data_IF_788425805354
#
_entry.id   IF_788425805354
#
_cell.length_a   1.000
_cell.length_b   1.000
_cell.length_c   1.000
_cell.angle_alpha   90.00
_cell.angle_beta   90.00
_cell.angle_gamma   90.00
#
_symmetry.space_group_name_H-M   'P 1'
#
loop_
_entity.id
_entity.type
_entity.pdbx_description
1 polymer ?
#
# COMPACT_ATOMS: atom_id res chain seq x y z
N UNK A 1 -1.16 -10.69 9.88
CA UNK A 1 -2.01 -9.36 10.53
C UNK A 1 -3.11 -8.98 9.91
N UNK A 2 -4.00 -8.57 9.80
CA UNK A 2 -5.24 -7.86 8.92
C UNK A 2 -4.44 -7.21 8.25
N UNK A 3 -4.71 -6.93 6.93
CA UNK A 3 -4.38 -5.58 6.41
C UNK A 3 -5.20 -4.46 6.40
N UNK A 4 -6.33 -4.22 6.81
CA UNK A 4 -7.13 -3.18 7.23
C UNK A 4 -6.76 -2.45 9.11
N UNK A 5 -6.21 -3.46 9.58
CA UNK A 5 -5.45 -2.57 10.73
C UNK A 5 -3.86 -2.30 10.21
N UNK A 6 -3.28 -2.06 9.31
CA UNK A 6 -2.03 -1.57 9.22
C UNK A 6 -1.75 -0.06 9.06
N UNK A 7 -0.53 0.35 9.72
CA UNK A 7 -0.49 1.45 9.74
C UNK A 7 0.73 1.79 9.71
N UNK A 8 1.07 3.32 9.06
CA UNK A 8 2.79 3.59 9.55
C UNK A 8 3.71 2.96 8.24
N UNK A 9 4.84 2.49 9.06
CA UNK A 9 5.93 2.00 8.43
C UNK A 9 5.35 0.65 8.53
N UNK A 10 4.66 0.17 9.05
CA UNK A 10 4.60 -1.60 8.59
C UNK A 10 3.15 -1.65 7.37
N UNK A 11 2.58 -1.01 7.09
CA UNK A 11 2.13 -0.61 6.11
C UNK A 11 2.75 0.24 4.59
N UNK A 12 3.75 0.78 5.11
CA UNK A 12 4.70 1.17 4.03
C UNK A 12 5.59 0.13 3.77
N UNK A 13 6.04 -0.42 4.11
CA UNK A 13 6.51 -1.98 4.45
C UNK A 13 6.03 -2.75 3.39
N UNK A 14 4.49 -2.93 3.42
CA UNK A 14 4.11 -4.29 2.78
C UNK A 14 3.95 -3.40 1.35
N UNK A 15 3.27 -2.33 1.34
CA UNK A 15 3.48 -1.49 0.08
C UNK A 15 5.02 -1.83 -0.80
N UNK A 16 5.66 -1.42 0.24
CA UNK A 16 7.18 -1.67 -0.93
C UNK A 16 7.16 -3.41 -1.75
N UNK A 17 6.83 -4.24 -0.39
CA UNK A 17 6.83 -5.82 -1.06
C UNK A 17 5.60 -5.63 -2.13
N UNK A 18 4.16 -5.51 -1.80
CA UNK A 18 3.50 -5.43 -2.75
C UNK A 18 3.71 -4.73 -4.46
N UNK A 19 5.04 -3.62 -4.31
CA UNK A 19 5.41 -3.14 -5.62
C UNK A 19 7.13 -3.85 -6.16
N UNK A 20 7.38 -4.87 -5.60
CA UNK A 20 8.72 -5.56 -5.41
C UNK A 20 9.88 -4.52 -5.47
N UNK A 21 9.55 -3.39 -4.47
CA UNK A 21 10.88 -2.65 -4.28
C UNK A 21 11.99 -3.65 -3.53
N UNK A 22 13.56 -3.11 -3.37
CA UNK A 22 14.40 -3.92 -3.06
C UNK A 22 14.70 -3.30 -1.44
N UNK A 23 15.03 -4.45 -0.69
CA UNK A 23 15.51 -4.63 0.42
C UNK A 23 14.68 -4.07 1.26
N UNK A 24 13.28 -4.13 1.41
CA UNK A 24 12.34 -2.97 2.36
C UNK A 24 13.20 -3.83 3.80
N UNK A 25 12.89 -2.57 4.25
CA UNK A 25 13.03 -2.65 5.88
C UNK A 25 12.26 -1.73 6.91
N UNK A 26 12.15 -1.83 8.11
CA UNK A 26 11.53 -0.80 8.93
C UNK A 26 12.13 -0.55 10.32
N UNK A 27 12.84 0.50 10.40
CA UNK A 27 13.80 1.01 11.51
C UNK A 27 13.40 2.57 11.98
N UNK A 28 13.61 2.82 13.09
CA UNK A 28 13.56 3.84 14.16
C UNK A 28 13.18 5.45 13.37
N UNK A 29 13.44 5.45 11.79
CA UNK A 29 13.35 6.26 11.15
C UNK A 29 11.86 6.26 10.57
N UNK A 30 10.86 4.85 10.45
CA UNK A 30 10.34 4.49 9.28
C UNK A 30 10.60 3.14 8.45
N UNK A 31 9.84 3.35 7.31
CA UNK A 31 9.78 1.95 5.91
C UNK A 31 11.64 3.21 5.46
N UNK A 32 12.27 2.00 4.59
CA UNK A 32 13.30 2.07 4.36
C UNK A 32 13.24 1.07 2.94
N UNK A 33 13.59 1.35 1.67
CA UNK A 33 13.52 1.11 0.31
C UNK A 33 14.81 1.14 -0.66
N UNK A 34 15.64 0.51 -1.52
CA UNK A 34 16.05 0.56 -2.59
C UNK A 34 15.11 0.73 -4.00
N UNK A 35 15.32 2.36 -4.01
CA UNK A 35 14.58 2.75 -5.59
C UNK A 35 15.58 2.08 -6.64
N UNK A 36 16.23 2.55 -6.93
CA UNK A 36 17.26 1.59 -8.14
C UNK A 36 18.24 0.38 -7.82
N UNK A 37 18.45 -0.37 -8.74
CA UNK A 37 19.45 -1.25 -8.20
C UNK A 37 20.73 -1.16 -8.24
N UNK A 38 21.05 -1.45 -7.03
CA UNK A 38 22.33 -0.83 -6.37
C UNK A 38 22.75 0.34 -5.77
N UNK A 39 21.18 1.30 -5.21
CA UNK A 39 21.16 2.31 -4.72
C UNK A 39 21.07 2.70 -3.35
N UNK A 40 21.60 3.65 -2.59
CA UNK A 40 21.17 3.38 -1.04
C UNK A 40 19.89 3.34 -0.65
N UNK A 41 19.79 2.64 0.62
CA UNK A 41 18.57 2.59 1.15
C UNK A 41 17.71 4.43 1.05
N UNK A 42 16.82 4.22 0.96
CA UNK A 42 15.58 5.90 1.23
C UNK A 42 14.84 5.56 1.73
N UNK A 43 13.90 6.71 2.44
CA UNK A 43 12.34 6.91 3.13
C UNK A 43 11.85 6.64 2.19
N UNK A 44 10.90 5.54 2.59
CA UNK A 44 9.49 5.27 1.69
C UNK A 44 8.42 5.25 2.59
N UNK A 45 7.48 6.51 2.62
CA UNK A 45 6.42 6.79 3.17
C UNK A 45 4.72 6.76 2.19
N UNK A 46 4.50 5.80 1.75
CA UNK A 46 3.39 6.21 0.30
C UNK A 46 1.77 6.18 1.17
N UNK A 47 2.09 5.86 2.78
CA UNK A 47 0.81 6.20 3.38
C UNK A 47 0.85 7.13 4.27
N UNK A 48 1.55 8.35 4.07
CA UNK A 48 1.52 9.24 4.51
C UNK A 48 2.38 10.78 3.51
N UNK A 49 3.37 10.21 3.07
CA UNK A 49 4.30 11.12 2.32
C UNK A 49 3.31 11.58 0.41
N UNK A 50 2.58 12.29 0.32
CA UNK A 50 2.29 12.60 -0.93
C UNK A 50 3.40 12.60 -2.30
N UNK A 51 4.51 12.42 -1.55
CA UNK A 51 5.69 12.51 -2.99
C UNK A 51 5.59 10.86 -3.27
N UNK A 52 5.40 10.24 -2.48
CA UNK A 52 5.83 8.59 -2.90
C UNK A 52 4.07 8.37 -2.71
N UNK A 53 3.08 8.44 -2.08
CA UNK A 53 1.81 7.75 -2.21
C UNK A 53 1.04 7.94 -3.35
N UNK A 54 1.18 9.44 -4.07
CA UNK A 54 0.29 9.97 -5.05
C UNK A 54 0.89 9.51 -6.58
N UNK A 55 1.96 9.36 -6.80
CA UNK A 55 2.20 8.85 -7.92
C UNK A 55 1.58 7.37 -8.09
N UNK A 56 1.48 6.57 -6.65
CA UNK A 56 0.80 4.67 -6.94
C UNK A 56 -0.32 5.44 -7.31
N UNK A 57 -1.28 6.15 -6.40
CA UNK A 57 -2.43 6.40 -6.93
C UNK A 57 -3.01 6.28 -8.23
N UNK A 58 -2.11 7.48 -8.79
CA UNK A 58 -1.81 7.86 -10.70
C UNK A 58 -2.08 6.42 -11.49
N UNK A 59 -0.87 6.10 -10.65
CA UNK A 59 -0.48 4.91 -11.63
C UNK A 59 -1.74 3.40 -11.81
N UNK A 60 -1.80 3.06 -11.02
CA UNK A 60 -2.41 2.06 -10.19
C UNK A 60 -4.11 2.39 -10.89
N UNK A 61 -4.77 0.64 -11.16
CA UNK A 61 -6.63 1.22 -11.80
C UNK A 61 -7.34 1.50 -10.46
N UNK A 62 -6.76 2.57 -9.39
CA UNK A 62 -8.03 3.02 -8.55
C UNK A 62 -8.96 3.63 -9.48
N UNK A 63 -10.39 2.66 -9.22
CA UNK A 63 -11.87 3.37 -9.72
C UNK A 63 -12.90 4.56 -8.84
N UNK A 64 -12.30 4.19 -7.58
CA UNK A 64 -12.99 5.07 -6.69
C UNK A 64 -12.43 5.63 -5.49
N UNK A 65 -12.13 6.46 -5.09
CA UNK A 65 -12.39 7.27 -3.72
C UNK A 65 -13.36 8.24 -3.15
N UNK A 66 -13.84 7.20 -1.88
CA UNK A 66 -15.49 7.83 -1.17
C UNK A 66 -15.10 8.30 0.12
N UNK A 67 -15.91 9.73 0.21
CA UNK A 67 -15.37 9.71 1.31
C UNK A 67 -16.98 10.31 1.99
N UNK A 68 -18.08 9.97 2.94
CA UNK A 68 -19.39 10.39 3.24
C UNK A 68 -19.77 11.69 3.38
N UNK A 69 -20.17 12.32 2.66
CA UNK A 69 -20.25 13.91 3.11
C UNK A 69 -18.96 14.68 3.43
N UNK A 70 -17.86 14.75 2.95
CA UNK A 70 -16.67 14.40 2.94
C UNK A 70 -15.71 15.01 4.35
N UNK A 71 -16.29 14.08 5.43
CA UNK A 71 -16.01 13.49 6.54
C UNK A 71 -15.88 12.08 6.84
N UNK A 72 -14.88 11.72 8.25
CA UNK A 72 -14.78 10.78 8.39
C UNK A 72 -14.09 10.18 7.25
N UNK A 73 -13.99 8.60 7.40
CA UNK A 73 -13.10 7.64 6.78
C UNK A 73 -12.92 7.92 5.55
N UNK A 74 -12.03 6.93 4.51
CA UNK A 74 -11.43 7.31 3.21
C UNK A 74 -12.02 5.53 2.67
N UNK A 75 -12.55 5.88 1.41
CA UNK A 75 -12.78 4.22 1.05
C UNK A 75 -12.20 4.23 -0.15
N UNK A 76 -10.92 3.12 -0.46
CA UNK A 76 -10.36 3.27 -1.68
C UNK A 76 -10.52 1.99 -2.66
N UNK A 77 -11.84 1.63 -4.02
CA UNK A 77 -11.64 0.72 -5.11
C UNK A 77 -10.96 0.75 -5.64
N UNK A 78 -9.74 -0.62 -5.88
CA UNK A 78 -8.88 -0.96 -6.55
C UNK A 78 -9.47 -1.62 -7.56
N UNK A 79 -9.38 -1.93 -9.22
CA UNK A 79 -10.06 -2.37 -10.09
C UNK A 79 -8.54 -3.83 -10.39
N UNK A 80 -9.06 -4.82 -10.48
CA UNK A 80 -7.67 -6.15 -11.19
C UNK A 80 -8.58 -6.82 -11.94
N UNK A 81 -8.41 -6.80 -13.72
CA UNK A 81 -8.59 -7.32 -14.57
C UNK A 81 -8.63 -9.06 -14.05
N UNK A 82 -9.37 -9.74 -14.20
CA UNK A 82 -8.97 -11.31 -14.53
C UNK A 82 -9.43 -12.23 -15.71
N UNK A 83 -8.22 -12.26 -16.26
CA UNK A 83 -8.15 -12.70 -17.26
C UNK A 83 -9.01 -14.07 -17.85
N UNK A 84 -9.61 -14.77 -16.88
CA UNK A 84 -10.44 -16.24 -16.77
C UNK A 84 -12.02 -16.11 -17.06
N UNK A 85 -12.43 -14.59 -16.74
CA UNK A 85 -13.90 -14.68 -16.88
C UNK A 85 -14.68 -13.37 -17.56
N UNK A 86 -13.80 -12.37 -18.16
CA UNK A 86 -14.40 -11.52 -18.56
C UNK A 86 -14.75 -10.52 -17.07
N UNK A 87 -14.86 -10.68 -16.07
CA UNK A 87 -14.83 -9.98 -15.00
C UNK A 87 -14.01 -9.41 -14.60
N UNK A 88 -13.76 -8.17 -13.28
CA UNK A 88 -13.20 -7.37 -12.44
C UNK A 88 -13.54 -8.03 -11.21
N UNK A 89 -12.33 -7.96 -10.91
CA UNK A 89 -12.33 -8.10 -9.60
C UNK A 89 -12.03 -6.40 -9.14
N UNK A 90 -13.13 -6.44 -8.00
CA UNK A 90 -12.42 -4.83 -6.63
C UNK A 90 -11.74 -5.33 -5.53
N UNK A 91 -10.87 -4.81 -5.32
CA UNK A 91 -10.28 -4.91 -3.88
C UNK A 91 -10.86 -3.43 -3.31
N UNK A 92 -11.08 -3.46 -1.98
CA UNK A 92 -11.71 -2.35 -1.16
C UNK A 92 -11.03 -2.42 0.06
N UNK A 93 -10.61 -1.12 0.46
CA UNK A 93 -10.49 -1.10 1.76
C UNK A 93 -10.62 0.21 2.26
N UNK A 94 -10.33 0.89 3.59
CA UNK A 94 -10.81 1.90 4.46
C UNK A 94 -9.37 1.76 5.12
N UNK A 95 -9.35 3.53 5.42
CA UNK A 95 -8.90 4.11 6.41
C UNK A 95 -8.97 5.85 6.72
N UNK A 96 -8.20 6.04 7.73
CA UNK A 96 -8.81 7.10 8.03
C UNK A 96 -8.27 8.51 7.05
N UNK A 97 -7.12 8.38 6.64
CA UNK A 97 -6.82 8.98 5.27
C UNK A 97 -7.18 8.35 3.92
N UNK A 98 -6.65 9.34 2.78
CA UNK A 98 -6.80 8.99 1.36
C UNK A 98 -5.96 7.69 1.15
N UNK A 99 -4.67 8.36 1.60
CA UNK A 99 -3.37 7.77 1.39
C UNK A 99 -3.29 5.90 2.06
N UNK A 100 -3.81 6.36 3.36
CA UNK A 100 -4.06 4.47 4.22
C UNK A 100 -4.67 3.95 3.44
N UNK A 101 -5.90 4.19 3.11
CA UNK A 101 -7.00 3.65 2.65
C UNK A 101 -6.75 3.29 0.80
N UNK A 102 -5.83 3.80 0.39
CA UNK A 102 -5.25 3.71 -0.86
C UNK A 102 -4.31 2.06 -0.79
N UNK A 103 -2.86 2.24 -0.04
CA UNK A 103 -2.14 1.51 0.10
C UNK A 103 -2.59 0.43 1.36
N UNK A 104 -4.06 0.41 2.22
CA UNK A 104 -4.29 -0.70 2.28
C UNK A 104 -4.67 -1.52 1.30
N UNK A 105 -5.42 -0.43 0.64
CA UNK A 105 -6.61 -1.73 -0.79
C UNK A 105 -5.50 -2.43 -2.07
N UNK A 106 -4.27 -1.70 -1.73
CA UNK A 106 -3.41 -1.64 -2.71
C UNK A 106 -2.48 -3.63 -2.15
N UNK A 107 -2.28 -3.38 -0.92
CA UNK A 107 -1.61 -4.42 0.20
C UNK A 107 -3.13 -5.38 -0.13
N UNK A 108 -4.11 -5.27 0.02
CA UNK A 108 -5.03 -6.22 -0.21
C UNK A 108 -5.47 -7.16 -1.59
N UNK A 109 -4.53 -5.70 -2.60
CA UNK A 109 -5.10 -6.74 -4.00
C UNK A 109 -3.97 -7.53 -4.68
N UNK A 110 -2.92 -7.66 -3.54
CA UNK A 110 -1.96 -8.63 -3.69
C UNK A 110 -1.38 -9.58 -2.77
N UNK A 111 -2.15 -9.38 -1.64
CA UNK A 111 -1.72 -10.34 -0.82
C UNK A 111 -2.97 -10.92 0.43
N UNK A 112 -3.59 -10.26 -0.35
CA UNK A 112 -5.68 -10.93 0.35
C UNK A 112 -5.82 -9.70 1.94
N UNK A 113 -6.81 -10.43 2.66
CA UNK A 113 -6.84 -9.61 3.86
C UNK A 113 -5.92 -9.87 4.98
N UNK A 114 -4.72 -10.59 4.79
CA UNK A 114 -3.96 -10.89 5.79
C UNK A 114 -2.66 -10.87 5.26
N UNK A 115 -1.78 -10.46 6.04
CA UNK A 115 -0.27 -10.57 5.72
C UNK A 115 0.40 -11.04 6.86
N UNK A 116 1.59 -11.67 6.63
CA UNK A 116 2.35 -12.75 7.92
C UNK A 116 2.67 -11.73 8.97
N UNK A 117 3.19 -12.13 10.10
CA UNK A 117 3.73 -11.04 10.70
C UNK A 117 5.32 -11.07 10.95
N UNK A 118 5.74 -10.45 10.06
CA UNK A 118 7.69 -10.58 9.90
C UNK A 118 8.11 -10.14 10.94
N UNK A 119 9.77 -10.44 11.38
CA UNK A 119 10.42 -9.05 11.60
C UNK A 119 10.76 -8.49 10.53
N UNK A 120 10.24 -7.30 10.62
CA UNK A 120 10.54 -6.18 9.34
C UNK A 120 11.92 -5.29 9.12
N UNK A 121 12.82 -5.54 10.64
CA UNK A 121 13.88 -5.01 10.88
C UNK A 121 14.73 -5.37 9.67
N UNK A 122 14.92 -6.28 9.24
CA UNK A 122 15.78 -7.40 8.44
C UNK A 122 15.30 -6.85 6.92
N UNK A 123 16.25 -6.36 6.00
CA UNK A 123 16.07 -6.16 4.64
C UNK A 123 15.19 -7.50 3.86
N UNK A 124 14.41 -7.58 3.03
CA UNK A 124 13.95 -8.59 2.26
C UNK A 124 14.32 -8.71 1.06
#
# INVERSE_FOLDING_TARGET
MQVQELTGAALDFWVAMAQALDAPRVDAAGCMVIREPGGAPAPYAPSSAWADGGPLVERLPFGAFERDGGRGAWRAVLHRAVPAAGERCTFNQSGPTLLVAAMRTLVASKFGDDVPDLDMSRPR
#
